data_IF_964806948860
#
_entry.id   IF_964806948860
#
_cell.length_a   1.000
_cell.length_b   1.000
_cell.length_c   1.000
_cell.angle_alpha   90.00
_cell.angle_beta   90.00
_cell.angle_gamma   90.00
#
_symmetry.space_group_name_H-M   'P 1'
#
loop_
_entity.id
_entity.type
_entity.pdbx_description
1 polymer ?
#
# COMPACT_ATOMS: atom_id res chain seq x y z
N UNK A 1 -16.24 0.07 1.00
CA UNK A 1 -16.90 -1.22 1.69
C UNK A 1 -16.25 -2.41 0.96
N UNK A 2 -16.49 -2.67 0.20
CA UNK A 2 -15.47 -4.19 -0.11
C UNK A 2 -14.24 -3.65 -0.45
N UNK A 3 -14.01 -3.12 -0.96
CA UNK A 3 -12.36 -3.00 -1.92
C UNK A 3 -11.17 -2.43 -0.28
N UNK A 4 -11.96 -2.42 0.70
CA UNK A 4 -11.14 -2.11 1.74
C UNK A 4 -11.09 -3.48 2.84
N UNK A 5 -11.95 -4.36 2.81
CA UNK A 5 -11.88 -5.38 3.25
C UNK A 5 -11.21 -6.60 2.23
N UNK A 6 -11.13 -6.12 1.26
CA UNK A 6 -10.24 -7.43 0.27
C UNK A 6 -9.35 -6.90 0.44
N UNK A 7 -8.27 -6.12 0.58
CA UNK A 7 -6.78 -5.24 1.03
C UNK A 7 -6.71 -5.81 2.24
N UNK A 8 -7.52 -6.01 3.19
CA UNK A 8 -6.92 -6.46 4.64
C UNK A 8 -7.16 -7.97 4.62
N UNK A 9 -7.98 -8.55 3.79
CA UNK A 9 -7.54 -10.07 3.63
C UNK A 9 -6.51 -10.90 3.08
N UNK A 10 -5.79 -10.09 1.73
CA UNK A 10 -4.95 -9.74 1.26
C UNK A 10 -3.52 -9.30 1.76
N UNK A 11 -3.42 -8.59 2.96
CA UNK A 11 -2.61 -8.37 4.17
C UNK A 11 -2.48 -9.35 4.91
N UNK A 12 -3.77 -9.87 5.50
CA UNK A 12 -3.42 -11.04 6.42
C UNK A 12 -2.80 -12.59 5.51
N UNK A 13 -3.52 -12.55 4.91
CA UNK A 13 -2.68 -13.96 3.65
C UNK A 13 -1.32 -13.87 3.73
N UNK A 14 -0.70 -12.72 3.58
CA UNK A 14 0.83 -12.42 3.06
C UNK A 14 1.46 -12.83 4.40
N UNK A 15 1.13 -11.72 5.40
CA UNK A 15 1.54 -11.87 6.85
C UNK A 15 1.33 -13.70 7.50
N UNK A 16 0.10 -14.57 7.02
CA UNK A 16 0.25 -15.41 7.50
C UNK A 16 1.21 -16.27 6.91
N UNK A 17 1.14 -16.37 5.37
CA UNK A 17 2.46 -17.38 4.37
C UNK A 17 3.45 -16.94 5.14
N UNK A 18 4.02 -15.53 5.63
CA UNK A 18 5.51 -15.31 6.34
C UNK A 18 5.81 -15.91 7.58
N UNK A 19 4.47 -15.91 8.39
CA UNK A 19 4.89 -16.77 9.17
C UNK A 19 4.96 -18.21 9.45
N UNK A 20 3.98 -18.70 8.38
CA UNK A 20 3.97 -20.20 8.16
C UNK A 20 5.44 -20.45 7.55
N UNK A 21 6.54 -19.71 6.63
CA UNK A 21 7.55 -19.44 6.16
C UNK A 21 8.66 -19.13 7.67
N UNK A 22 8.45 -18.78 8.51
CA UNK A 22 9.17 -18.50 9.78
C UNK A 22 9.18 -19.79 10.85
N UNK A 23 8.29 -20.92 10.59
CA UNK A 23 8.28 -22.04 11.31
C UNK A 23 6.71 -21.60 12.42
N UNK A 24 6.25 -20.98 11.98
CA UNK A 24 5.08 -20.59 13.21
C UNK A 24 3.91 -21.98 12.71
N UNK A 25 3.88 -22.91 13.90
CA UNK A 25 2.86 -23.79 14.43
C UNK A 25 2.17 -23.28 14.75
N UNK A 26 0.90 -23.32 14.89
CA UNK A 26 -0.38 -23.11 15.49
C UNK A 26 -0.68 -24.21 16.83
N UNK A 27 -0.10 -25.55 16.66
CA UNK A 27 -0.51 -26.82 17.73
C UNK A 27 0.31 -26.52 18.56
N UNK A 28 1.48 -25.98 18.68
CA UNK A 28 2.33 -25.80 19.15
C UNK A 28 2.02 -24.49 20.71
N UNK A 29 2.01 -24.82 22.26
CA UNK A 29 1.33 -24.34 23.35
C UNK A 29 2.81 -23.48 23.51
N UNK A 30 4.21 -23.58 23.05
CA UNK A 30 5.36 -22.57 23.15
C UNK A 30 5.97 -23.11 21.96
N UNK A 31 6.06 -21.60 21.56
CA UNK A 31 6.73 -21.17 20.56
C UNK A 31 8.53 -21.32 20.83
N UNK A 32 9.62 -21.77 19.94
CA UNK A 32 10.75 -21.80 20.16
C UNK A 32 10.88 -20.19 20.22
N UNK A 33 12.35 -19.60 20.99
CA UNK A 33 12.41 -18.69 21.43
C UNK A 33 13.15 -17.99 19.81
N UNK A 34 13.89 -18.92 18.81
CA UNK A 34 13.80 -18.33 17.59
C UNK A 34 13.11 -18.23 16.62
N UNK A 35 11.62 -19.15 16.51
CA UNK A 35 10.48 -18.89 16.08
C UNK A 35 10.07 -17.19 16.61
N UNK A 36 9.94 -16.80 17.86
CA UNK A 36 9.56 -15.70 18.56
C UNK A 36 10.21 -14.28 18.17
N UNK A 37 11.59 -14.68 17.85
CA UNK A 37 12.54 -13.41 17.51
C UNK A 37 11.52 -12.87 16.14
N UNK A 38 12.22 -14.44 15.19
CA UNK A 38 11.53 -14.01 13.95
C UNK A 38 10.18 -13.84 13.62
N UNK A 39 9.27 -13.85 13.85
CA UNK A 39 7.92 -13.31 14.27
C UNK A 39 7.87 -11.66 14.75
N UNK A 40 8.60 -11.28 15.80
CA UNK A 40 8.64 -10.21 16.01
C UNK A 40 9.37 -9.36 15.02
N UNK A 41 10.31 -9.76 13.94
CA UNK A 41 10.99 -9.22 13.25
C UNK A 41 9.85 -9.33 12.12
N UNK A 42 9.28 -9.82 12.00
CA UNK A 42 8.02 -10.24 10.54
C UNK A 42 6.99 -8.95 10.85
N UNK A 43 6.68 -8.90 12.05
CA UNK A 43 5.43 -7.92 12.27
C UNK A 43 6.10 -6.74 12.11
N UNK A 44 7.44 -6.15 12.69
CA UNK A 44 7.75 -4.78 11.81
C UNK A 44 8.49 -4.85 11.39
N UNK A 45 9.04 -5.54 10.33
CA UNK A 45 9.93 -5.75 8.67
C UNK A 45 8.51 -5.53 7.90
N UNK A 46 7.47 -5.85 7.68
CA UNK A 46 6.70 -6.13 6.96
C UNK A 46 5.79 -4.53 7.02
N UNK A 47 5.51 -3.66 7.76
CA UNK A 47 5.08 -2.24 8.06
C UNK A 47 6.29 -1.76 7.47
N UNK A 48 7.41 -1.70 8.26
CA UNK A 48 8.68 -0.61 7.99
C UNK A 48 8.39 -0.87 5.81
N UNK A 49 8.37 -1.61 5.59
CA UNK A 49 8.72 -2.24 4.21
C UNK A 49 7.86 -1.40 3.24
N UNK A 50 6.44 -1.59 3.54
CA UNK A 50 5.41 -0.81 3.03
C UNK A 50 5.18 0.82 3.63
N UNK A 51 5.69 1.12 4.72
CA UNK A 51 6.04 2.74 4.78
C UNK A 51 7.06 3.22 3.73
N UNK A 52 8.13 2.61 3.52
CA UNK A 52 9.38 3.14 2.73
C UNK A 52 8.53 3.08 1.37
N UNK A 53 8.17 2.16 1.15
CA UNK A 53 7.21 2.16 -0.57
C UNK A 53 6.21 3.19 -0.73
N UNK A 54 4.93 3.37 0.72
CA UNK A 54 4.76 4.64 0.28
C UNK A 54 4.87 6.07 0.26
N UNK A 55 6.16 5.99 0.96
CA UNK A 55 7.22 7.60 1.25
C UNK A 55 7.77 7.32 -0.18
N UNK A 56 8.42 6.33 -0.78
CA UNK A 56 8.76 6.44 -2.51
C UNK A 56 7.93 6.78 -3.06
N UNK A 57 6.68 6.48 -3.23
CA UNK A 57 4.77 6.56 -4.08
C UNK A 57 4.89 7.98 -3.83
N UNK A 58 5.24 8.77 -2.68
CA UNK A 58 4.64 10.41 -2.08
C UNK A 58 5.64 10.84 -2.84
N UNK A 59 7.09 10.41 -3.05
CA UNK A 59 7.60 11.46 -3.60
C UNK A 59 7.87 11.46 -5.06
N UNK A 60 7.54 10.23 -5.68
CA UNK A 60 7.24 9.95 -7.08
C UNK A 60 6.16 10.69 -7.95
N UNK A 61 5.18 10.67 -6.75
CA UNK A 61 3.70 11.16 -6.74
C UNK A 61 3.62 12.26 -6.24
N UNK A 62 3.98 13.69 -5.67
CA UNK A 62 4.14 14.26 -5.21
C UNK A 62 2.78 15.06 -5.46
N UNK A 63 1.58 14.61 -4.69
CA UNK A 63 0.20 15.32 -4.60
C UNK A 63 0.18 16.24 -4.13
N UNK A 64 0.66 17.53 -4.60
CA UNK A 64 0.35 18.44 -4.09
C UNK A 64 -1.26 18.93 -4.31
N UNK A 65 -1.72 19.96 -3.92
CA UNK A 65 -3.25 21.22 -3.99
C UNK A 65 -3.05 21.45 -5.06
N UNK A 66 -2.18 21.99 -5.60
CA UNK A 66 -2.33 22.16 -7.31
C UNK A 66 -2.90 21.15 -7.60
N UNK A 67 -1.77 19.70 -7.87
CA UNK A 67 -2.21 19.26 -8.85
C UNK A 67 -3.25 18.70 -8.65
N UNK A 68 -4.00 18.11 -8.21
CA UNK A 68 -5.41 18.01 -6.97
C UNK A 68 -6.89 18.95 -8.07
N UNK A 69 -5.99 20.38 -7.81
CA UNK A 69 -7.15 20.97 -8.50
C UNK A 69 -6.89 21.25 -10.10
N UNK A 70 -6.29 21.24 -10.15
CA UNK A 70 -5.66 21.02 -12.09
C UNK A 70 -6.39 19.56 -11.93
N UNK A 71 -6.01 18.19 -11.30
CA UNK A 71 -7.25 17.21 -11.95
C UNK A 71 -8.61 17.48 -11.84
N UNK A 72 -8.79 18.23 -10.73
CA UNK A 72 -10.50 17.93 -10.69
C UNK A 72 -10.82 19.58 -12.02
N UNK A 73 -10.36 20.49 -12.15
CA UNK A 73 -10.74 21.31 -13.67
C UNK A 73 -10.49 20.63 -15.28
N UNK A 74 -9.77 19.37 -14.98
CA UNK A 74 -9.53 18.88 -16.54
C UNK A 74 -10.43 17.58 -16.85
N UNK A 75 -11.03 17.03 -15.10
CA UNK A 75 -11.94 16.13 -14.98
C UNK A 75 -13.45 17.01 -15.39
N UNK A 76 -13.69 18.37 -15.35
CA UNK A 76 -14.66 18.60 -15.39
C UNK A 76 -15.01 19.06 -16.73
N UNK A 77 -13.58 19.55 -17.55
CA UNK A 77 -13.46 19.92 -18.69
C UNK A 77 -13.76 18.30 -19.48
N UNK A 78 -13.33 17.29 -19.22
CA UNK A 78 -13.60 16.25 -19.86
C UNK A 78 -15.18 15.61 -19.06
N UNK A 79 -16.38 16.30 -18.47
CA UNK A 79 -17.52 16.27 -18.44
C UNK A 79 -18.47 16.93 -18.87
N UNK A 80 -17.86 18.51 -19.28
CA UNK A 80 -18.34 18.77 -19.95
C UNK A 80 -18.28 19.08 -21.63
N UNK A 81 -17.05 17.61 -22.27
CA UNK A 81 -17.16 17.48 -23.56
C UNK A 81 -15.73 18.36 -23.91
N UNK A 82 -15.04 19.30 -23.26
CA UNK A 82 -13.96 19.59 -24.08
C UNK A 82 -12.78 19.17 -24.11
N UNK A 83 -11.49 19.26 -25.05
CA UNK A 83 -10.74 19.00 -25.24
C UNK A 83 -8.98 19.40 -24.30
N UNK A 84 -9.09 18.17 -23.55
CA UNK A 84 -8.56 17.88 -22.95
C UNK A 84 -6.81 18.40 -22.79
N UNK A 85 -6.34 19.44 -21.65
CA UNK A 85 -4.43 19.48 -22.47
C UNK A 85 -4.08 18.79 -20.92
N UNK A 86 -3.63 17.47 -21.22
CA UNK A 86 -2.84 16.72 -20.40
C UNK A 86 -1.40 17.55 -20.13
N UNK A 87 -1.03 18.85 -20.31
CA UNK A 87 0.37 18.84 -20.18
C UNK A 87 0.52 19.50 -18.75
N UNK A 88 1.50 18.30 -18.29
CA UNK A 88 1.69 18.78 -16.26
C UNK A 88 1.14 17.46 -15.58
N UNK A 89 0.14 16.89 -16.16
CA UNK A 89 -0.23 15.52 -15.70
C UNK A 89 0.67 14.29 -16.45
N UNK A 90 1.17 14.46 -17.43
CA UNK A 90 1.97 13.13 -17.86
C UNK A 90 2.85 12.63 -16.75
N UNK A 91 2.94 13.00 -15.25
CA UNK A 91 3.75 12.17 -14.40
C UNK A 91 2.57 11.33 -13.23
N UNK A 92 1.32 11.49 -14.20
CA UNK A 92 0.20 10.90 -13.07
C UNK A 92 -0.68 10.70 -13.70
N UNK A 93 -0.39 10.37 -15.16
CA UNK A 93 -1.41 9.57 -15.79
C UNK A 93 -0.77 8.47 -16.64
#
# INVERSE_FOLDING_TARGET
GVIFTLSTALGTQVLTLTMTAAGYDPSLTAQSEGTVSGISAIVIGIPVIVFILAAICCIIYPMSKKTFEKLMSELEKKRAGEKNDEEGLERIV
#
